data_IF_584941638445
#
_entry.id   IF_584941638445
#
_cell.length_a   1.000
_cell.length_b   1.000
_cell.length_c   1.000
_cell.angle_alpha   90.00
_cell.angle_beta   90.00
_cell.angle_gamma   90.00
#
_symmetry.space_group_name_H-M   'P 1'
#
loop_
_entity.id
_entity.type
_entity.pdbx_description
1 polymer ?
#
# COMPACT_ATOMS: atom_id res chain seq x y z
N UNK A 1 -16.21 9.75 6.06
CA UNK A 1 -16.03 9.94 4.39
C UNK A 1 -15.69 8.32 3.87
N UNK A 2 -15.85 7.90 2.51
CA UNK A 2 -15.57 6.83 2.39
C UNK A 2 -14.23 7.27 1.41
N UNK A 3 -13.18 6.09 1.65
CA UNK A 3 -11.56 6.17 0.69
C UNK A 3 -12.12 5.67 -0.42
N UNK A 4 -10.67 5.65 -1.57
CA UNK A 4 -10.76 5.19 -2.66
C UNK A 4 -10.74 3.30 -2.62
N UNK A 5 -10.69 2.88 -1.64
CA UNK A 5 -10.57 1.44 -1.21
C UNK A 5 -11.25 1.40 -0.20
N UNK A 6 -12.03 0.47 -0.02
CA UNK A 6 -13.25 -0.42 1.21
C UNK A 6 -12.92 -1.48 1.60
N UNK A 7 -12.93 -2.09 2.30
CA UNK A 7 -13.14 -3.77 2.64
C UNK A 7 -14.14 -4.01 2.94
N UNK A 8 -14.79 -5.79 2.20
CA UNK A 8 -16.10 -5.98 2.17
C UNK A 8 -15.74 -7.55 1.67
N UNK A 9 -16.36 -8.59 2.95
CA UNK A 9 -16.17 -9.80 2.61
C UNK A 9 -14.63 -10.37 3.29
N UNK A 10 -13.63 -9.88 3.49
CA UNK A 10 -12.48 -9.81 3.65
C UNK A 10 -11.60 -9.54 2.30
N UNK A 11 -11.83 -8.68 1.73
CA UNK A 11 -11.33 -8.33 0.21
C UNK A 11 -11.60 -6.52 -0.07
N UNK A 12 -9.93 -6.39 -0.65
CA UNK A 12 -10.47 -5.05 -0.92
C UNK A 12 -10.88 -4.45 -1.98
N UNK A 13 -11.89 -3.22 -1.97
CA UNK A 13 -12.99 -3.37 -3.55
C UNK A 13 -12.27 -1.58 -3.50
N UNK A 14 -12.16 -1.38 -4.83
CA UNK A 14 -11.99 -0.06 -5.68
C UNK A 14 -13.16 0.20 -5.73
N UNK A 15 -13.21 1.77 -5.14
CA UNK A 15 -14.89 2.36 -5.12
C UNK A 15 -14.50 3.66 -6.25
N UNK A 16 -14.24 4.63 -6.05
CA UNK A 16 -13.66 6.08 -7.09
C UNK A 16 -12.55 6.64 -6.21
N UNK A 17 -12.03 7.34 -6.54
CA UNK A 17 -11.07 8.69 -6.09
C UNK A 17 -12.09 9.85 -5.93
N UNK A 18 -11.33 10.41 -4.94
CA UNK A 18 -11.85 11.86 -4.46
C UNK A 18 -11.05 13.00 -4.50
N UNK A 19 -11.66 14.05 -4.43
CA UNK A 19 -10.63 15.18 -4.74
C UNK A 19 -9.76 15.65 -3.43
N UNK A 20 -10.36 15.49 -2.20
CA UNK A 20 -9.43 15.83 -1.15
C UNK A 20 -8.23 15.85 -0.62
N UNK A 21 -7.62 13.93 -1.16
CA UNK A 21 -6.71 13.53 -1.28
C UNK A 21 -5.30 14.33 -2.42
N UNK A 22 -6.35 15.02 -3.24
CA UNK A 22 -5.75 15.53 -4.35
C UNK A 22 -5.45 17.04 -3.91
N UNK A 23 -5.88 17.72 -3.37
CA UNK A 23 -6.43 18.96 -2.52
C UNK A 23 -4.99 19.14 -1.45
N UNK A 24 -4.71 18.40 -0.84
CA UNK A 24 -4.32 18.41 0.67
C UNK A 24 -2.91 18.38 -0.23
N UNK A 25 -2.65 17.37 -1.46
CA UNK A 25 -1.04 17.01 -2.27
C UNK A 25 -1.19 18.38 -2.67
N UNK A 26 -1.85 19.21 -3.40
CA UNK A 26 -1.42 20.27 -4.11
C UNK A 26 -1.02 21.77 -3.28
N UNK A 27 -1.09 20.74 -2.08
CA UNK A 27 -0.15 22.27 -0.66
C UNK A 27 0.85 21.73 -0.42
N UNK A 28 1.63 20.45 -1.11
CA UNK A 28 2.95 20.34 -0.50
C UNK A 28 3.68 20.93 -1.73
N UNK A 29 5.45 21.14 -1.55
CA UNK A 29 6.13 21.92 -2.42
C UNK A 29 6.06 21.19 -3.30
N UNK A 30 5.79 20.00 -3.50
CA UNK A 30 6.27 19.19 -5.08
C UNK A 30 4.87 19.50 -5.75
N UNK A 31 3.47 19.34 -5.36
CA UNK A 31 2.55 19.65 -5.14
C UNK A 31 1.74 21.27 -5.78
N UNK A 32 2.75 22.75 -4.94
CA UNK A 32 2.63 23.30 -5.62
C UNK A 32 3.63 24.07 -6.53
N UNK A 33 5.14 23.18 -7.04
CA UNK A 33 5.98 23.20 -7.77
C UNK A 33 4.92 23.48 -9.49
N UNK A 34 4.32 22.18 -9.24
CA UNK A 34 3.47 21.18 -10.65
C UNK A 34 2.12 22.45 -10.59
N UNK A 35 1.36 23.11 -10.07
CA UNK A 35 0.22 23.84 -9.95
C UNK A 35 0.90 25.38 -10.74
N UNK A 36 1.97 25.46 -9.83
CA UNK A 36 2.77 27.11 -10.48
C UNK A 36 3.10 26.54 -11.91
N UNK A 37 4.01 25.66 -12.34
CA UNK A 37 4.10 24.92 -13.86
C UNK A 37 2.45 25.49 -14.56
N UNK A 38 1.90 24.84 -14.77
CA UNK A 38 0.40 24.72 -15.15
C UNK A 38 -0.14 26.54 -15.00
N UNK A 39 0.28 26.94 -13.88
CA UNK A 39 -0.66 28.25 -13.84
C UNK A 39 -0.06 29.41 -14.89
N UNK A 40 1.29 29.06 -15.49
CA UNK A 40 2.09 30.05 -15.79
C UNK A 40 1.32 29.78 -16.84
N UNK A 41 1.13 28.67 -17.49
CA UNK A 41 0.51 28.50 -19.40
C UNK A 41 -1.39 29.36 -19.27
N UNK A 42 -1.86 29.75 -18.16
CA UNK A 42 -2.89 30.22 -18.04
C UNK A 42 -3.07 31.52 -18.28
N UNK A 43 -3.27 32.11 -19.64
CA UNK A 43 -3.35 33.52 -19.77
C UNK A 43 -4.41 34.55 -19.11
N UNK A 44 -5.51 34.13 -18.89
CA UNK A 44 -6.69 34.73 -18.19
C UNK A 44 -7.48 33.69 -17.03
N UNK A 45 -7.83 34.27 -15.90
CA UNK A 45 -8.73 33.40 -15.42
C UNK A 45 -9.18 34.52 -13.85
N UNK A 46 -10.99 34.05 -14.04
CA UNK A 46 -11.61 34.73 -12.91
C UNK A 46 -11.62 34.58 -11.04
N UNK A 47 -10.81 33.61 -11.43
CA UNK A 47 -10.86 32.69 -9.71
C UNK A 47 -9.45 32.61 -9.36
N UNK A 48 -8.49 33.17 -9.80
CA UNK A 48 -6.99 33.07 -9.76
C UNK A 48 -6.31 32.07 -10.78
N UNK A 49 -4.87 32.07 -11.23
CA UNK A 49 -4.59 31.12 -11.94
C UNK A 49 -4.29 29.49 -11.07
N UNK A 50 -4.20 29.58 -10.14
CA UNK A 50 -3.51 28.84 -9.12
C UNK A 50 -4.84 27.38 -9.04
N UNK A 51 -5.80 27.91 -8.71
CA UNK A 51 -6.88 27.35 -8.39
C UNK A 51 -7.35 26.77 -9.72
N UNK A 52 -7.37 27.67 -10.62
CA UNK A 52 -7.89 27.49 -12.47
C UNK A 52 -6.46 26.06 -12.57
N UNK A 53 -5.50 26.16 -12.33
CA UNK A 53 -4.67 25.11 -12.77
C UNK A 53 -4.91 23.72 -11.57
N UNK A 54 -4.95 23.81 -10.15
CA UNK A 54 -5.29 22.94 -9.71
C UNK A 54 -7.27 22.20 -10.48
N UNK A 55 -7.69 22.72 -10.81
CA UNK A 55 -8.96 22.55 -11.58
C UNK A 55 -8.87 21.86 -13.25
N UNK A 56 -7.85 22.23 -13.71
CA UNK A 56 -7.40 21.07 -14.56
C UNK A 56 -7.22 19.63 -14.24
N UNK A 57 -5.84 20.25 -13.42
CA UNK A 57 -5.00 18.97 -13.39
C UNK A 57 -6.15 17.82 -12.77
N UNK A 58 -7.30 18.16 -11.87
CA UNK A 58 -7.95 17.37 -10.88
C UNK A 58 -8.92 17.05 -12.39
N UNK A 59 -9.15 18.25 -12.86
CA UNK A 59 -10.52 17.16 -14.19
C UNK A 59 -9.58 16.22 -15.06
N UNK A 60 -8.61 16.31 -15.65
CA UNK A 60 -7.62 15.28 -16.52
C UNK A 60 -7.26 14.37 -15.31
N UNK A 61 -7.19 14.13 -14.08
CA UNK A 61 -6.69 12.93 -13.06
C UNK A 61 -8.14 12.18 -13.50
N UNK A 62 -9.27 12.88 -13.02
CA UNK A 62 -10.51 12.03 -13.01
C UNK A 62 -10.97 11.85 -13.89
N UNK A 63 -10.83 11.87 -15.41
CA UNK A 63 -11.17 11.93 -16.68
C UNK A 63 -10.63 10.77 -16.60
N UNK A 64 -8.50 10.59 -16.90
CA UNK A 64 -8.24 9.36 -17.34
C UNK A 64 -8.47 8.12 -16.63
N UNK A 65 -8.36 8.31 -14.84
CA UNK A 65 -9.16 7.23 -14.19
C UNK A 65 -10.54 6.79 -13.99
N UNK A 66 -11.18 7.68 -15.24
CA UNK A 66 -13.01 6.94 -15.00
C UNK A 66 -12.68 6.20 -16.29
N UNK A 67 -12.02 6.24 -17.35
CA UNK A 67 -11.18 5.24 -18.23
C UNK A 67 -11.26 3.92 -18.09
N UNK A 68 -12.28 2.82 -18.87
CA UNK A 68 -12.71 1.58 -18.26
C UNK A 68 -11.60 0.60 -18.19
N UNK A 69 -10.88 0.75 -18.72
CA UNK A 69 -9.46 -0.15 -18.91
C UNK A 69 -8.74 0.13 -17.87
N UNK A 70 -8.29 1.41 -17.27
CA UNK A 70 -7.42 1.90 -16.30
C UNK A 70 -8.43 1.64 -14.97
N UNK A 71 -9.58 1.65 -14.98
CA UNK A 71 -10.55 1.21 -14.05
C UNK A 71 -10.21 -0.28 -13.41
N UNK A 72 -10.63 -1.06 -14.73
CA UNK A 72 -10.11 -2.56 -14.76
C UNK A 72 -8.47 -2.70 -14.07
N UNK A 73 -7.97 -1.94 -14.97
CA UNK A 73 -6.50 -2.62 -14.08
C UNK A 73 -6.04 -1.91 -12.91
N UNK A 74 -6.84 -0.61 -12.02
CA UNK A 74 -6.92 -0.08 -10.75
C UNK A 74 -7.58 -1.55 -10.05
N UNK A 75 -8.61 -2.04 -10.46
CA UNK A 75 -9.73 -3.25 -9.48
C UNK A 75 -8.39 -4.18 -9.56
N UNK A 76 -7.80 -4.48 -10.73
CA UNK A 76 -7.13 -5.84 -10.89
C UNK A 76 -5.88 -5.71 -9.46
N UNK A 77 -5.10 -4.60 -9.37
CA UNK A 77 -4.22 -3.73 -8.65
C UNK A 77 -4.81 -4.06 -7.08
N UNK A 78 -5.94 -3.73 -6.86
CA UNK A 78 -6.91 -3.78 -5.73
C UNK A 78 -7.00 -4.85 -5.11
N UNK A 79 -7.79 -5.75 -5.92
CA UNK A 79 -7.79 -7.47 -5.46
C UNK A 79 -6.04 -8.40 -5.31
N UNK A 80 -5.34 -7.65 -6.10
CA UNK A 80 -4.21 -8.35 -5.83
C UNK A 80 -3.11 -8.32 -4.67
N UNK A 81 -3.67 -6.81 -3.92
CA UNK A 81 -2.68 -6.10 -2.37
C UNK A 81 -2.53 -6.68 -2.11
N UNK A 82 -3.19 -7.54 -1.53
CA UNK A 82 -3.32 -8.26 -0.08
C UNK A 82 -2.59 -9.82 -0.35
N UNK A 83 -2.97 -10.19 -1.66
CA UNK A 83 -2.43 -11.88 -2.61
C UNK A 83 -0.76 -11.29 -2.22
N UNK A 84 -0.04 -10.18 -2.55
CA UNK A 84 1.22 -10.39 -2.98
C UNK A 84 1.68 -10.79 -1.70
N UNK A 85 1.32 -10.45 0.02
CA UNK A 85 1.55 -11.12 1.13
C UNK A 85 2.37 -12.54 1.19
N UNK A 86 1.53 -13.03 -0.14
CA UNK A 86 1.77 -14.91 -0.59
C UNK A 86 3.08 -14.73 -0.38
N UNK A 87 3.62 -14.51 -1.56
CA UNK A 87 4.88 -14.38 -2.34
C UNK A 87 6.05 -13.78 -1.21
N UNK A 88 5.53 -12.64 -0.18
CA UNK A 88 6.21 -11.96 0.55
C UNK A 88 6.64 -13.30 1.85
N UNK A 89 5.97 -13.63 2.08
CA UNK A 89 6.06 -14.44 3.28
C UNK A 89 7.14 -15.81 2.76
N UNK A 90 7.19 -16.15 2.07
CA UNK A 90 8.28 -16.70 2.16
C UNK A 90 9.84 -16.06 1.75
N UNK A 91 9.82 -14.62 1.99
CA UNK A 91 11.18 -13.83 1.67
C UNK A 91 11.93 -14.34 2.92
N UNK A 92 13.46 -14.47 2.48
CA UNK A 92 14.58 -14.60 3.43
C UNK A 92 14.59 -13.96 4.38
N UNK A 93 15.36 -13.78 5.60
CA UNK A 93 15.23 -12.96 6.96
C UNK A 93 14.56 -12.35 7.51
N UNK A 94 13.23 -12.89 7.35
CA UNK A 94 11.89 -11.96 7.87
C UNK A 94 11.04 -12.71 8.89
N UNK A 95 11.09 -11.77 10.02
CA UNK A 95 10.95 -12.40 11.53
C UNK A 95 9.28 -13.66 11.33
N UNK A 96 9.80 -15.12 11.78
CA UNK A 96 8.99 -16.00 11.93
C UNK A 96 9.12 -16.92 13.43
N UNK A 97 7.97 -17.19 13.37
CA UNK A 97 7.67 -18.28 14.54
C UNK A 97 6.50 -19.62 14.29
N UNK A 98 6.63 -20.48 15.05
CA UNK A 98 5.73 -21.65 14.44
C UNK A 98 4.72 -21.58 15.61
N UNK A 99 3.46 -21.55 14.87
CA UNK A 99 2.15 -21.92 15.55
C UNK A 99 1.56 -23.28 15.41
N UNK A 100 2.01 -24.55 16.45
CA UNK A 100 1.45 -25.88 15.39
C UNK A 100 2.80 -26.05 14.35
N UNK A 101 1.53 -26.46 13.50
CA UNK A 101 2.03 -26.52 12.25
C UNK A 101 1.89 -25.67 11.36
N UNK A 102 1.25 -24.20 11.85
CA UNK A 102 1.42 -23.14 10.57
C UNK A 102 2.37 -21.83 11.16
N UNK A 103 2.69 -21.40 10.23
CA UNK A 103 4.06 -20.78 10.06
C UNK A 103 3.27 -19.36 10.48
N UNK A 104 3.78 -18.19 11.77
CA UNK A 104 3.40 -16.99 11.70
C UNK A 104 4.64 -15.92 11.61
N UNK A 105 4.54 -15.06 10.10
CA UNK A 105 5.26 -14.11 9.70
C UNK A 105 5.32 -12.81 9.65
N UNK A 106 6.26 -12.18 9.91
CA UNK A 106 6.10 -10.23 10.17
C UNK A 106 6.50 -9.81 8.63
N UNK A 107 5.49 -9.43 7.81
CA UNK A 107 6.17 -8.85 6.84
C UNK A 107 5.56 -7.21 6.95
N UNK A 108 6.92 -7.11 6.57
CA UNK A 108 7.30 -5.55 6.48
C UNK A 108 6.54 -4.60 5.44
N UNK A 109 5.72 -3.26 5.75
CA UNK A 109 4.51 -2.92 4.77
C UNK A 109 5.49 -2.42 3.74
N UNK A 110 6.77 -2.10 3.85
CA UNK A 110 7.57 -0.84 2.94
C UNK A 110 7.98 -2.63 1.61
N UNK A 111 8.15 -3.45 2.23
CA UNK A 111 7.97 -4.59 1.17
C UNK A 111 6.87 -4.77 0.15
N UNK A 112 5.78 -4.64 0.84
CA UNK A 112 4.19 -4.99 0.20
C UNK A 112 3.86 -3.72 -0.53
N UNK A 113 4.34 -2.80 -0.21
CA UNK A 113 3.54 -1.21 -0.97
C UNK A 113 5.12 -0.80 -2.06
N UNK A 114 6.50 -1.20 -2.11
CA UNK A 114 7.09 -1.22 -3.36
C UNK A 114 6.59 -2.56 -3.92
N UNK A 115 6.25 -3.62 -4.07
CA UNK A 115 6.01 -4.78 -4.89
C UNK A 115 4.49 -4.16 -5.62
N UNK A 116 3.68 -3.59 -5.02
CA UNK A 116 2.25 -3.01 -5.19
C UNK A 116 2.70 -1.80 -6.02
N UNK A 117 3.60 -0.47 -5.77
CA UNK A 117 4.33 0.72 -6.25
C UNK A 117 4.44 -0.22 -7.74
N UNK A 118 5.76 -0.72 -7.92
CA UNK A 118 6.18 -1.63 -9.42
C UNK A 118 5.15 -1.86 -10.13
N UNK A 119 4.16 -2.63 -9.97
CA UNK A 119 3.09 -3.03 -10.34
C UNK A 119 2.41 -2.40 -10.95
N UNK A 120 1.99 -1.10 -10.14
CA UNK A 120 0.84 -0.37 -10.68
C UNK A 120 1.51 0.59 -11.25
N UNK A 121 2.63 1.15 -11.32
CA UNK A 121 3.92 1.77 -12.45
C UNK A 121 4.01 1.29 -13.82
N UNK A 122 4.49 -0.13 -13.75
CA UNK A 122 4.48 -0.86 -15.18
C UNK A 122 2.93 -1.18 -15.72
N UNK A 123 1.94 -1.63 -15.20
CA UNK A 123 0.41 -1.48 -15.98
C UNK A 123 -0.43 -0.11 -16.16
N UNK A 124 0.22 0.89 -14.99
CA UNK A 124 -0.78 1.72 -15.52
C UNK A 124 0.55 3.03 -16.18
N UNK A 125 1.54 3.05 -16.54
CA UNK A 125 2.04 4.41 -16.84
C UNK A 125 1.90 3.99 -18.27
N UNK A 126 1.68 2.46 -18.80
CA UNK A 126 1.95 1.93 -19.77
C UNK A 126 0.36 2.35 -20.83
N UNK A 127 -0.38 3.07 -20.18
CA UNK A 127 -2.03 3.42 -20.20
C UNK A 127 -1.48 5.03 -21.24
N UNK A 128 -2.24 5.23 -22.12
CA UNK A 128 -1.93 6.09 -22.92
C UNK A 128 -2.87 7.94 -21.86
N UNK A 129 -3.81 7.18 -21.51
CA UNK A 129 -4.59 7.99 -21.08
C UNK A 129 -3.95 8.67 -19.06
N UNK A 130 -2.74 8.20 -18.71
CA UNK A 130 -1.95 8.73 -17.51
C UNK A 130 -0.47 8.61 -17.95
N UNK A 131 -0.50 8.35 -19.23
CA UNK A 131 1.26 9.15 -19.87
C UNK A 131 0.61 10.28 -20.28
N UNK A 132 0.03 10.61 -21.11
CA UNK A 132 -0.55 12.22 -21.54
C UNK A 132 -1.06 12.87 -20.46
N UNK A 133 -1.00 12.90 -19.29
CA UNK A 133 -1.42 13.57 -17.72
C UNK A 133 -1.12 15.21 -18.59
N UNK A 134 -1.16 16.46 -18.31
CA UNK A 134 -0.31 17.65 -18.51
C UNK A 134 0.43 17.74 -16.75
N UNK A 135 0.22 17.08 -15.90
CA UNK A 135 0.97 16.73 -14.73
C UNK A 135 1.84 16.22 -14.46
N UNK A 136 1.72 15.22 -15.69
CA UNK A 136 3.06 14.31 -16.15
C UNK A 136 3.41 13.51 -14.68
N UNK A 137 4.40 13.33 -14.55
CA UNK A 137 4.90 12.10 -13.45
C UNK A 137 4.80 12.53 -12.40
N UNK A 138 4.31 13.85 -11.68
CA UNK A 138 4.57 13.95 -10.53
C UNK A 138 3.03 13.72 -10.05
N UNK A 139 1.95 14.14 -11.01
CA UNK A 139 0.79 13.73 -10.43
C UNK A 139 0.60 12.10 -11.11
N UNK A 140 0.98 11.15 -11.84
CA UNK A 140 1.24 9.71 -11.71
C UNK A 140 1.61 9.61 -10.38
N UNK A 141 2.73 9.69 -9.77
CA UNK A 141 3.39 8.76 -8.85
C UNK A 141 2.45 9.53 -7.62
N UNK A 142 1.59 10.86 -7.06
CA UNK A 142 0.90 11.20 -6.05
C UNK A 142 -0.13 10.25 -5.92
N UNK A 143 -0.98 9.84 -7.21
CA UNK A 143 -2.03 8.88 -7.52
C UNK A 143 -1.79 7.97 -7.06
N UNK A 144 -0.26 7.03 -7.44
CA UNK A 144 -0.02 5.80 -7.31
C UNK A 144 0.12 5.18 -5.83
N UNK A 145 1.20 6.45 -5.27
CA UNK A 145 1.15 5.88 -4.06
C UNK A 145 0.01 6.54 -3.32
N UNK A 146 -0.86 6.92 -3.43
CA UNK A 146 -2.10 7.96 -2.92
C UNK A 146 -3.26 5.99 -3.03
N UNK A 147 -3.24 5.73 -4.15
CA UNK A 147 -3.66 4.66 -4.67
C UNK A 147 -3.27 3.18 -3.55
N UNK A 148 -2.33 2.82 -3.21
CA UNK A 148 -1.50 2.05 -2.44
C UNK A 148 -1.77 2.72 -0.59
N UNK A 149 -2.01 3.42 -0.37
CA UNK A 149 -2.26 4.39 0.74
C UNK A 149 -3.49 3.62 1.17
N UNK A 150 -4.31 4.22 0.01
CA UNK A 150 -6.09 3.69 0.61
C UNK A 150 -5.82 2.05 0.81
N UNK A 151 -5.28 1.12 -0.12
CA UNK A 151 -5.28 -0.14 0.55
C UNK A 151 -4.94 -0.71 1.19
N UNK A 152 -4.02 0.02 1.81
CA UNK A 152 -3.32 -0.10 3.57
C UNK A 152 -4.40 0.36 4.03
N UNK A 153 -4.80 1.43 3.75
CA UNK A 153 -5.66 1.77 5.30
C UNK A 153 -6.95 0.97 4.98
N UNK A 154 -7.33 1.02 3.90
CA UNK A 154 -8.84 -0.79 3.95
C UNK A 154 -8.29 -1.61 3.98
N UNK A 155 -7.48 -1.94 4.39
CA UNK A 155 -6.72 -3.36 5.12
C UNK A 155 -6.66 -3.18 7.23
N UNK A 156 -6.23 -1.90 7.48
CA UNK A 156 -6.08 -1.73 8.50
C UNK A 156 -7.53 -1.54 9.11
N UNK A 157 -8.37 -0.76 8.42
CA UNK A 157 -9.80 -0.48 9.10
C UNK A 157 -10.10 -1.72 9.41
N UNK A 158 -10.32 -2.96 8.15
CA UNK A 158 -10.44 -3.76 8.59
C UNK A 158 -10.22 -4.96 9.75
N UNK A 159 -9.53 -4.14 10.76
CA UNK A 159 -8.83 -4.58 11.60
C UNK A 159 -8.77 -6.33 11.79
N UNK A 160 -7.85 -7.13 10.70
CA UNK A 160 -7.53 -8.45 10.93
C UNK A 160 -6.93 -8.86 12.18
N UNK A 161 -7.58 -9.45 12.56
CA UNK A 161 -7.52 -10.62 13.34
C UNK A 161 -7.34 -11.74 13.73
N UNK A 162 -6.56 -12.86 14.67
CA UNK A 162 -7.13 -14.39 14.31
C UNK A 162 -8.58 -14.91 14.26
N UNK A 163 -9.19 -14.09 14.95
CA UNK A 163 -11.36 -14.05 14.47
C UNK A 163 -11.45 -14.06 13.13
N UNK A 164 -11.09 -13.17 12.95
CA UNK A 164 -11.43 -12.43 11.82
C UNK A 164 -10.34 -11.41 10.28
N UNK A 165 -9.78 -12.99 10.23
CA UNK A 165 -8.80 -12.95 8.99
C UNK A 165 -8.92 -12.26 7.85
N UNK A 166 -8.02 -11.83 7.33
CA UNK A 166 -8.57 -11.26 5.57
C UNK A 166 -7.24 -12.67 4.58
N UNK A 167 -7.70 -12.57 3.31
CA UNK A 167 -7.57 -13.36 2.75
C UNK A 167 -5.83 -12.69 1.80
N UNK A 168 -5.04 -13.23 2.15
CA UNK A 168 -3.28 -13.08 1.59
C UNK A 168 -2.81 -13.74 0.83
N UNK A 169 -3.77 -14.60 -0.07
CA UNK A 169 -3.13 -15.53 -1.15
C UNK A 169 -3.39 -16.74 -1.10
N UNK A 170 -2.55 -17.76 -1.90
CA UNK A 170 -3.72 -18.94 -1.29
C UNK A 170 -3.22 -19.64 -0.41
N UNK A 171 -1.86 -19.57 0.41
CA UNK A 171 -1.69 -20.38 1.40
C UNK A 171 -1.66 -19.20 2.55
N UNK A 172 -1.89 -18.52 2.41
CA UNK A 172 -1.87 -16.89 3.65
C UNK A 172 -2.97 -16.20 3.97
N UNK A 173 -3.46 -16.07 5.22
CA UNK A 173 -3.83 -14.78 5.20
C UNK A 173 -3.48 -13.96 6.53
N UNK A 174 -3.81 -12.80 6.38
CA UNK A 174 -3.85 -11.70 7.04
C UNK A 174 -4.30 -11.66 8.80
N UNK A 175 -3.42 -11.72 9.89
CA UNK A 175 -4.35 -11.91 10.93
C UNK A 175 -3.93 -10.85 12.21
N UNK A 176 -3.52 -9.79 11.59
CA UNK A 176 -3.05 -8.57 12.10
C UNK A 176 -2.44 -7.71 10.86
N UNK A 177 -2.49 -6.21 11.95
CA UNK A 177 -1.42 -5.20 10.91
C UNK A 177 -1.53 -3.69 12.62
N UNK A 178 0.13 -3.54 12.36
CA UNK A 178 1.11 -2.86 13.23
C UNK A 178 1.49 -1.75 12.47
N UNK A 179 0.41 -0.59 12.30
CA UNK A 179 1.02 0.62 11.29
C UNK A 179 1.80 1.52 11.80
N UNK A 180 2.49 1.51 12.73
CA UNK A 180 3.26 2.36 13.77
C UNK A 180 4.71 2.01 13.78
N UNK A 181 4.93 0.57 13.17
CA UNK A 181 6.11 0.24 13.52
C UNK A 181 7.45 0.95 12.04
N UNK A 182 8.30 1.60 12.39
CA UNK A 182 9.19 2.24 12.06
C UNK A 182 10.48 1.13 11.64
N UNK A 183 10.15 0.49 10.37
CA UNK A 183 11.12 0.51 9.48
C UNK A 183 12.11 0.80 9.16
N UNK A 184 13.44 0.72 9.12
CA UNK A 184 14.89 1.33 8.54
C UNK A 184 15.00 0.84 7.00
N UNK A 185 14.54 1.61 6.14
CA UNK A 185 14.92 1.29 4.67
C UNK A 185 16.32 1.25 4.40
N UNK A 186 17.06 0.54 3.84
CA UNK A 186 18.02 0.39 3.12
C UNK A 186 18.26 1.39 1.83
N UNK A 187 16.94 1.66 1.18
CA UNK A 187 17.04 2.10 -0.27
C UNK A 187 16.34 3.24 -0.21
N UNK A 188 16.46 3.70 -1.27
CA UNK A 188 15.53 5.10 -2.01
C UNK A 188 13.99 4.63 -1.83
N UNK A 189 13.10 4.26 -1.13
CA UNK A 189 12.11 4.09 -1.14
C UNK A 189 11.39 4.97 0.19
N UNK A 190 9.71 4.83 0.07
CA UNK A 190 8.85 5.84 0.92
C UNK A 190 8.99 5.12 2.27
N UNK A 191 8.98 5.97 2.90
CA UNK A 191 9.70 5.33 4.81
C UNK A 191 7.69 4.91 4.80
N UNK A 192 7.47 3.60 4.28
CA UNK A 192 5.92 2.71 4.66
C UNK A 192 6.40 2.04 6.28
N UNK A 193 5.99 2.90 7.12
CA UNK A 193 5.81 2.05 8.70
C UNK A 193 5.30 0.79 8.56
N UNK A 194 4.96 -0.01 9.14
CA UNK A 194 4.40 -0.78 9.64
C UNK A 194 4.45 -2.22 9.17
N UNK A 195 3.78 -2.90 9.17
CA UNK A 195 3.89 -4.58 8.94
C UNK A 195 2.96 -5.35 9.16
N UNK A 196 2.58 -6.31 8.38
CA UNK A 196 1.03 -7.67 8.48
C UNK A 196 1.92 -8.40 9.30
N UNK A 197 1.31 -9.16 10.11
CA UNK A 197 0.98 -10.51 10.60
C UNK A 197 0.18 -10.85 10.06
N UNK A 198 1.12 -12.18 9.22
CA UNK A 198 0.67 -13.50 8.26
C UNK A 198 0.14 -14.71 8.84
N UNK A 199 -0.58 -15.22 8.73
CA UNK A 199 -0.37 -16.91 9.30
C UNK A 199 -0.85 -17.81 8.32
N UNK A 200 0.13 -18.74 7.88
CA UNK A 200 -0.08 -19.92 6.73
C UNK A 200 -1.15 -21.08 7.26
N UNK A 201 -2.04 -20.98 6.14
CA UNK A 201 -3.08 -21.52 5.80
C UNK A 201 -2.33 -23.33 5.60
N UNK A 202 -2.92 -24.08 6.29
CA UNK A 202 -2.35 -25.61 6.11
C UNK A 202 -3.26 -26.83 6.13
N UNK A 203 -3.28 -28.17 5.85
CA UNK A 203 -4.10 -28.89 5.86
C UNK A 203 -4.88 -28.83 7.26
N UNK A 204 -4.28 -28.49 8.72
CA UNK A 204 -4.69 -28.36 9.91
C UNK A 204 -5.48 -27.06 10.08
N UNK A 205 -6.85 -27.91 10.51
CA UNK A 205 -7.81 -26.43 10.79
C UNK A 205 -7.72 -25.65 11.85
N UNK A 206 -7.26 -24.33 11.28
CA UNK A 206 -7.31 -23.44 12.71
C UNK A 206 -8.09 -23.26 13.75
N UNK A 207 -8.03 -23.90 15.05
CA UNK A 207 -8.61 -24.26 16.45
C UNK A 207 -8.63 -23.13 16.74
N UNK A 208 -9.47 -22.55 18.23
CA UNK A 208 -9.68 -21.64 19.33
C UNK A 208 -8.12 -21.82 19.27
N UNK A 209 -7.70 -22.83 19.92
CA UNK A 209 -6.46 -22.89 20.81
C UNK A 209 -5.12 -21.81 19.41
N UNK A 210 -4.91 -22.61 18.31
CA UNK A 210 -4.08 -21.90 17.22
C UNK A 210 -4.44 -20.52 17.38
N UNK A 211 -5.55 -19.81 17.63
CA UNK A 211 -5.80 -18.78 17.40
C UNK A 211 -5.30 -17.79 18.57
N UNK A 212 -5.80 -18.51 19.71
CA UNK A 212 -5.06 -17.94 21.08
C UNK A 212 -3.44 -17.83 20.99
N UNK A 213 -2.46 -19.00 20.66
CA UNK A 213 -1.27 -18.61 20.45
C UNK A 213 -0.77 -17.90 19.08
N UNK A 214 -1.31 -17.80 18.18
CA UNK A 214 -1.04 -16.68 17.55
C UNK A 214 -1.07 -15.51 18.22
N UNK A 215 -2.32 -14.87 18.87
CA UNK A 215 -2.42 -13.88 19.55
C UNK A 215 -1.41 -13.38 20.43
N UNK A 216 -0.79 -14.57 21.11
CA UNK A 216 0.24 -14.43 22.37
C UNK A 216 1.75 -14.42 21.55
N UNK A 217 1.92 -14.61 20.07
CA UNK A 217 3.15 -14.68 19.30
C UNK A 217 2.93 -13.32 19.01
N UNK A 218 2.17 -12.70 18.16
CA UNK A 218 1.94 -11.28 17.87
C UNK A 218 2.81 -10.43 19.17
N UNK A 219 2.04 -10.69 20.10
CA UNK A 219 2.51 -9.71 20.84
C UNK A 219 3.75 -10.28 21.52
N UNK A 220 4.04 -11.22 21.47
CA UNK A 220 5.87 -11.49 21.56
C UNK A 220 6.30 -10.80 20.41
N UNK A 221 6.08 -10.53 19.12
CA UNK A 221 6.63 -9.69 18.11
C UNK A 221 6.61 -8.55 18.32
N UNK A 222 5.65 -7.84 19.05
CA UNK A 222 5.75 -6.80 19.43
C UNK A 222 6.82 -5.99 20.09
N UNK A 223 7.30 -6.83 21.14
CA UNK A 223 8.36 -6.85 21.95
C UNK A 223 9.72 -7.08 22.13
N UNK A 224 9.68 -7.88 20.58
CA UNK A 224 11.05 -8.25 20.30
C UNK A 224 11.61 -7.63 19.01
N UNK A 225 10.77 -6.96 18.67
CA UNK A 225 10.82 -5.99 17.19
C UNK A 225 10.86 -4.91 17.30
N UNK A 226 10.59 -4.42 18.73
CA UNK A 226 11.28 -2.58 19.43
C UNK A 226 12.73 -2.82 19.59
N UNK A 227 12.83 -4.16 20.15
CA UNK A 227 14.28 -4.31 20.58
C UNK A 227 15.31 -4.34 19.83
N UNK A 228 14.89 -5.07 18.48
CA UNK A 228 15.83 -4.71 17.21
C UNK A 228 16.38 -3.65 16.78
N UNK A 229 18.05 -3.34 16.86
CA UNK A 229 18.59 -2.57 16.44
C UNK A 229 18.39 -1.87 14.81
N UNK A 230 19.17 -1.17 14.39
CA UNK A 230 19.00 -0.07 13.41
C UNK A 230 19.80 -1.26 12.17
N UNK A 231 20.88 -1.47 12.38
CA UNK A 231 21.47 -2.37 11.36
C UNK A 231 20.48 -3.63 11.29
N UNK A 232 20.43 -4.92 12.61
CA UNK A 232 19.39 -5.56 12.16
C UNK A 232 18.07 -5.66 11.46
N UNK A 233 17.45 -4.43 11.74
CA UNK A 233 16.12 -4.13 11.26
C UNK A 233 16.64 -3.68 9.49
N UNK A 234 17.59 -2.86 9.27
CA UNK A 234 18.38 -2.86 7.76
C UNK A 234 18.32 -4.25 7.75
N UNK A 235 18.96 -4.82 7.76
CA UNK A 235 19.38 -6.39 7.42
C UNK A 235 18.56 -7.43 7.18
N UNK A 236 17.46 -7.18 7.97
CA UNK A 236 16.18 -8.10 7.93
C UNK A 236 15.59 -7.62 6.45
N UNK A 237 15.46 -6.34 6.13
CA UNK A 237 14.44 -5.53 4.94
C UNK A 237 15.46 -5.88 3.35
N UNK A 238 17.10 -5.94 4.02
CA UNK A 238 18.10 -6.19 2.31
C UNK A 238 17.87 -7.70 2.31
N UNK A 239 17.68 -8.66 3.17
CA UNK A 239 17.82 -10.12 2.60
C UNK A 239 16.33 -10.64 1.82
N UNK A 240 14.85 -10.18 2.65
CA UNK A 240 13.97 -10.20 2.11
C UNK A 240 13.36 -9.75 1.10
N UNK A 241 14.40 -8.52 0.93
CA UNK A 241 14.10 -7.60 -0.87
C UNK A 241 14.91 -8.58 -1.63
N UNK A 242 15.81 -9.80 -1.51
CA UNK A 242 17.05 -9.92 -2.51
C UNK A 242 18.12 -9.20 -2.98
N UNK A 243 18.29 -7.83 -2.34
CA UNK A 243 19.18 -6.85 -2.87
C UNK A 243 20.75 -7.62 -2.30
N UNK A 244 21.94 -7.49 -2.94
CA UNK A 244 23.10 -7.83 -2.40
C UNK A 244 23.79 -6.86 -1.87
N UNK A 245 24.50 -7.15 -0.97
CA UNK A 245 25.65 -6.28 -0.43
C UNK A 245 26.65 -5.36 -1.37
#
# INVERSE_FOLDING_TARGET
>A
MAGWVRCSGGRLIYTRITRAPFMAWTDTPRGQALVRSVAQHIRFSLLGKERAARGILWRELAAAISNEQIVTLIRTEVDAYLGRLDELAYADGLPRTGVNLHRLVVVPRVLLNSAAYRSIDTNLSAQPALASLEGGESLREFFYRRLIAEMHAAAARAEPSPKQPLAAGHDWISVGVNSDFVWRVPFNAPAWAGHHYVLELTREPITRAVRKTVAERIHGFEQSLTSLSRIERNDILRRASGVPD
#
